data_IF_173106356579
#
_entry.id   IF_173106356579
#
_cell.length_a   1.000
_cell.length_b   1.000
_cell.length_c   1.000
_cell.angle_alpha   90.00
_cell.angle_beta   90.00
_cell.angle_gamma   90.00
#
_symmetry.space_group_name_H-M   'P 1'
#
loop_
_entity.id
_entity.type
_entity.pdbx_description
1 polymer ?
#
# COMPACT_ATOMS: atom_id res chain seq x y z
N UNK A 1 -6.28 -12.48 -10.75
CA UNK A 1 -5.59 -11.68 -10.96
C UNK A 1 -6.45 -10.29 -10.22
N UNK A 2 -5.77 -9.77 -9.42
CA UNK A 2 -6.57 -8.61 -8.06
C UNK A 2 -7.21 -7.33 -9.21
N UNK A 3 -8.68 -7.91 -8.80
CA UNK A 3 -9.12 -6.64 -9.86
C UNK A 3 -8.99 -5.21 -9.18
N UNK A 4 -8.98 -4.93 -7.89
CA UNK A 4 -9.42 -3.89 -6.53
C UNK A 4 -7.36 -3.74 -6.57
N UNK A 5 -7.16 -3.07 -7.55
CA UNK A 5 -5.66 -2.35 -7.08
C UNK A 5 -5.80 -1.06 -7.95
N UNK A 6 -6.88 -0.39 -8.29
CA UNK A 6 -6.27 0.87 -8.80
C UNK A 6 -5.09 2.02 -8.34
N UNK A 7 -4.91 2.29 -7.33
CA UNK A 7 -4.36 3.00 -6.76
C UNK A 7 -2.68 2.15 -6.56
N UNK A 8 -2.50 0.99 -5.96
CA UNK A 8 -1.25 0.28 -5.91
C UNK A 8 -0.91 0.14 -7.63
N UNK A 9 -1.87 0.00 -8.48
CA UNK A 9 -0.97 -0.23 -9.64
C UNK A 9 -0.09 0.49 -10.10
N UNK A 10 -0.03 1.78 -9.77
CA UNK A 10 0.66 3.08 -9.86
C UNK A 10 1.92 2.50 -9.51
N UNK A 11 1.94 2.38 -8.32
CA UNK A 11 3.17 2.39 -7.87
C UNK A 11 4.03 0.62 -7.62
N UNK A 12 3.07 -0.06 -7.80
CA UNK A 12 3.84 -1.42 -8.04
C UNK A 12 3.51 -1.79 -9.53
N UNK A 13 3.48 -1.04 -10.59
CA UNK A 13 2.98 -1.09 -11.67
C UNK A 13 3.89 -2.04 -12.77
N UNK A 14 5.49 -1.94 -12.56
CA UNK A 14 6.40 -2.96 -13.28
C UNK A 14 6.18 -4.27 -13.03
N UNK A 15 5.87 -4.76 -11.40
CA UNK A 15 6.05 -5.64 -10.84
C UNK A 15 4.83 -6.96 -11.32
N UNK A 16 2.98 -5.82 -11.29
CA UNK A 16 2.14 -6.17 -11.84
C UNK A 16 2.36 -6.19 -13.38
N UNK A 17 2.98 -5.90 -14.46
CA UNK A 17 3.00 -6.07 -15.70
C UNK A 17 4.09 -7.34 -15.67
N UNK A 18 5.32 -7.84 -14.97
CA UNK A 18 5.86 -9.04 -14.99
C UNK A 18 5.55 -9.86 -14.93
N UNK A 19 4.34 -9.70 -13.63
CA UNK A 19 3.26 -11.13 -13.32
C UNK A 19 2.21 -11.18 -14.10
N UNK A 20 1.87 -10.51 -15.16
CA UNK A 20 0.89 -10.61 -16.04
C UNK A 20 1.59 -11.28 -17.35
N UNK A 21 2.61 -10.75 -18.01
CA UNK A 21 3.48 -11.48 -18.65
C UNK A 21 4.03 -12.74 -18.54
N UNK A 22 4.28 -13.12 -17.37
CA UNK A 22 4.43 -14.67 -16.79
C UNK A 22 3.31 -14.96 -17.00
N UNK A 23 1.90 -14.77 -16.67
CA UNK A 23 0.63 -15.74 -16.77
C UNK A 23 0.16 -15.46 -18.13
N UNK A 24 0.73 -15.01 -19.21
CA UNK A 24 0.27 -15.11 -20.60
C UNK A 24 0.62 -16.47 -20.68
N UNK A 25 1.84 -17.20 -20.16
CA UNK A 25 1.73 -18.81 -19.98
C UNK A 25 1.36 -19.62 -19.22
N UNK A 26 -0.22 -19.89 -19.41
CA UNK A 26 -1.10 -20.61 -18.20
C UNK A 26 -0.34 -21.91 -17.67
N UNK A 27 0.06 -22.63 -18.09
CA UNK A 27 0.75 -24.06 -17.82
C UNK A 27 2.04 -23.01 -16.71
N UNK A 28 2.65 -22.13 -17.21
CA UNK A 28 3.93 -21.60 -15.91
C UNK A 28 2.79 -21.17 -14.80
N UNK A 29 1.31 -20.21 -14.97
CA UNK A 29 0.24 -20.37 -14.04
C UNK A 29 0.34 -21.13 -12.98
N UNK A 30 -0.13 -22.13 -13.38
CA UNK A 30 -0.79 -23.48 -12.63
C UNK A 30 0.19 -23.71 -12.19
N UNK A 31 1.67 -24.11 -12.42
CA UNK A 31 2.41 -24.96 -11.92
C UNK A 31 3.57 -24.01 -10.74
N UNK A 32 2.99 -22.89 -10.88
CA UNK A 32 4.15 -21.81 -9.78
C UNK A 32 5.68 -21.68 -10.61
N UNK A 33 5.60 -22.13 -11.96
CA UNK A 33 6.59 -21.16 -12.77
C UNK A 33 6.63 -19.22 -12.52
N UNK A 34 5.97 -18.73 -12.13
CA UNK A 34 5.48 -17.34 -12.09
C UNK A 34 5.56 -17.34 -10.39
N UNK A 35 6.28 -17.92 -10.10
CA UNK A 35 6.34 -17.73 -8.27
C UNK A 35 7.53 -16.25 -7.79
N UNK A 36 8.44 -16.03 -8.68
CA UNK A 36 9.51 -15.40 -8.70
C UNK A 36 9.14 -13.52 -8.57
N UNK A 37 8.12 -13.53 -10.04
CA UNK A 37 7.26 -12.32 -9.86
C UNK A 37 6.59 -11.95 -8.97
N UNK A 38 5.50 -13.12 -8.68
CA UNK A 38 4.55 -12.86 -7.64
C UNK A 38 5.35 -12.54 -6.02
N UNK A 39 6.88 -13.24 -6.07
CA UNK A 39 7.12 -12.39 -4.36
C UNK A 39 7.63 -11.15 -4.70
N UNK A 40 8.12 -10.89 -5.96
CA UNK A 40 8.72 -9.49 -6.15
C UNK A 40 7.38 -8.50 -6.24
N UNK A 41 6.04 -8.60 -6.45
CA UNK A 41 5.07 -7.92 -6.64
C UNK A 41 4.68 -7.89 -4.67
N UNK A 42 4.82 -8.96 -4.35
CA UNK A 42 4.12 -9.00 -2.90
C UNK A 42 4.88 -7.91 -1.78
N UNK A 43 6.38 -8.33 -2.20
CA UNK A 43 6.95 -7.50 -1.44
C UNK A 43 6.45 -5.99 -1.61
N UNK A 44 7.18 -5.73 -3.29
CA UNK A 44 6.45 -4.07 -3.87
C UNK A 44 4.64 -3.84 -2.70
N UNK A 45 3.82 -4.41 -2.74
CA UNK A 45 2.73 -4.12 -2.04
C UNK A 45 2.81 -4.25 -0.44
N UNK A 46 3.63 -4.92 -0.10
CA UNK A 46 4.16 -4.96 1.16
C UNK A 46 4.24 -3.45 1.92
N UNK A 47 5.68 -3.25 0.94
CA UNK A 47 6.03 -2.03 1.01
C UNK A 47 5.18 -0.52 0.74
N UNK A 48 4.13 -0.95 -0.25
CA UNK A 48 3.26 0.61 0.00
C UNK A 48 2.73 0.58 1.23
N UNK A 49 2.14 -0.74 1.71
CA UNK A 49 0.85 -0.83 2.76
C UNK A 49 1.48 -0.38 4.02
N UNK A 50 3.15 -0.72 4.44
CA UNK A 50 3.41 -0.28 5.73
C UNK A 50 3.95 1.65 5.53
N UNK A 51 4.13 1.81 4.12
CA UNK A 51 4.35 3.09 3.70
C UNK A 51 2.61 4.13 4.39
N UNK A 52 2.30 3.65 3.69
CA UNK A 52 0.76 4.32 3.58
C UNK A 52 0.32 4.21 5.14
N UNK A 53 0.33 3.16 6.01
CA UNK A 53 0.08 2.93 7.39
C UNK A 53 0.73 3.97 8.25
N UNK A 54 2.43 4.15 7.76
CA UNK A 54 2.80 5.27 8.58
C UNK A 54 2.68 6.48 8.21
N UNK A 55 1.96 6.79 6.73
CA UNK A 55 1.73 8.46 6.58
C UNK A 55 0.18 8.47 7.15
N UNK A 56 -0.61 7.45 7.55
CA UNK A 56 -1.93 7.54 7.94
C UNK A 56 -1.78 7.53 9.56
N UNK A 57 -0.38 7.34 10.38
CA UNK A 57 -0.17 7.35 11.78
C UNK A 57 0.20 8.75 11.90
N UNK A 58 1.03 9.13 11.34
CA UNK A 58 1.93 10.67 11.06
C UNK A 58 0.48 11.82 11.34
N UNK A 59 0.21 11.67 9.98
CA UNK A 59 -1.20 12.06 10.16
C UNK A 59 -2.50 12.25 10.97
N UNK A 60 -2.88 11.17 11.55
CA UNK A 60 -3.61 10.91 13.02
C UNK A 60 -3.09 11.64 14.24
N UNK A 61 -1.78 11.33 14.73
CA UNK A 61 -0.85 12.09 15.15
C UNK A 61 -0.90 13.71 15.70
N UNK A 62 -0.37 14.16 14.03
CA UNK A 62 -0.85 15.67 13.78
C UNK A 62 -2.19 16.22 13.53
N UNK A 63 -2.92 15.61 13.75
CA UNK A 63 -4.55 15.63 13.77
C UNK A 63 -5.33 16.10 15.00
N UNK A 64 -4.60 15.22 16.06
CA UNK A 64 -4.71 14.32 17.73
C UNK A 64 -4.11 15.87 18.45
N UNK A 65 -2.42 16.56 17.70
CA UNK A 65 -1.85 17.37 18.65
C UNK A 65 -3.09 18.52 17.85
N UNK A 66 -2.88 19.01 17.07
CA UNK A 66 -3.88 20.53 16.63
C UNK A 66 -5.15 19.97 17.40
N UNK A 67 -5.75 19.17 17.16
CA UNK A 67 -7.01 19.07 18.49
C UNK A 67 -7.12 19.65 20.17
N UNK A 68 -5.56 18.63 20.46
CA UNK A 68 -5.69 19.15 22.00
C UNK A 68 -5.06 20.33 22.10
N UNK A 69 -4.59 21.08 21.55
CA UNK A 69 -4.01 22.35 21.30
C UNK A 69 -5.21 23.30 21.02
N UNK A 70 -6.49 23.10 20.44
CA UNK A 70 -7.28 23.76 20.18
C UNK A 70 -8.66 23.66 21.51
N UNK A 71 -8.26 22.62 21.90
CA UNK A 71 -9.09 22.18 23.14
C UNK A 71 -8.71 22.95 24.34
N UNK A 72 -7.40 23.21 24.66
CA UNK A 72 -6.49 23.72 25.75
C UNK A 72 -7.19 25.29 25.48
N UNK A 73 -6.76 25.96 24.42
CA UNK A 73 -6.87 27.42 23.80
C UNK A 73 -8.39 27.88 24.06
N UNK A 74 -9.62 27.02 23.88
CA UNK A 74 -10.63 27.14 24.37
C UNK A 74 -11.16 27.07 25.89
N UNK A 75 -10.58 25.92 26.46
CA UNK A 75 -10.65 26.01 27.79
C UNK A 75 -9.36 26.94 28.63
N UNK A 76 -9.09 28.22 28.08
CA UNK A 76 -8.05 28.75 29.00
C UNK A 76 -8.15 29.85 30.00
N UNK A 77 -10.04 29.94 29.73
CA UNK A 77 -10.11 31.05 30.36
C UNK A 77 -11.49 30.77 31.51
N UNK A 78 -12.20 29.32 31.69
CA UNK A 78 -12.83 28.76 32.26
C UNK A 78 -11.80 28.44 33.26
#
# INVERSE_FOLDING_TARGET
MHPQLSDKRIVCREFIQALDACHVNNWARLTGGCNQEKDSLNKCLRKERVERSTRNRTQAKEKRLKTEQAWKELHQDD
#
